data_IF_420048958796
#
_entry.id   IF_420048958796
#
_cell.length_a   1.000
_cell.length_b   1.000
_cell.length_c   1.000
_cell.angle_alpha   90.00
_cell.angle_beta   90.00
_cell.angle_gamma   90.00
#
_symmetry.space_group_name_H-M   'P 1'
#
loop_
_entity.id
_entity.type
_entity.pdbx_description
1 polymer ?
#
# COMPACT_ATOMS: atom_id res chain seq x y z
N UNK A 1 3.73 -5.46 2.92
CA UNK A 1 2.70 -4.46 2.40
C UNK A 1 2.05 -5.15 1.35
N UNK A 2 0.54 -4.84 0.99
CA UNK A 2 -0.44 -5.26 0.48
C UNK A 2 -1.38 -4.20 -0.36
N UNK A 3 -1.29 -4.58 -1.33
CA UNK A 3 -1.91 -3.46 -2.44
C UNK A 3 -2.80 -4.07 -3.42
N UNK A 4 -4.27 -3.24 -3.44
CA UNK A 4 -5.78 -4.08 -4.17
C UNK A 4 -6.40 -2.90 -4.08
N UNK A 5 -7.23 -3.32 -4.93
CA UNK A 5 -8.92 -2.60 -5.33
C UNK A 5 -9.90 -2.54 -4.85
N UNK A 6 -10.57 -1.97 -4.54
CA UNK A 6 -12.05 -2.31 -3.75
C UNK A 6 -12.88 -2.46 -4.36
N UNK A 7 -12.83 -2.82 -5.57
CA UNK A 7 -14.34 -3.40 -6.43
C UNK A 7 -13.52 -4.84 -7.21
N UNK A 8 -12.67 -4.95 -6.48
CA UNK A 8 -12.22 -6.23 -6.67
C UNK A 8 -13.12 -7.75 -6.99
N UNK A 9 -13.47 -8.31 -7.41
CA UNK A 9 -14.66 -9.20 -8.30
C UNK A 9 -13.92 -10.89 -7.21
N UNK A 10 -12.44 -10.56 -6.89
CA UNK A 10 -12.07 -12.05 -7.55
C UNK A 10 -11.81 -12.15 -5.79
N UNK A 11 -12.08 -11.31 -4.97
CA UNK A 11 -11.98 -11.36 -3.32
C UNK A 11 -10.98 -10.84 -2.80
N UNK A 12 -9.66 -10.56 -3.54
CA UNK A 12 -8.38 -10.35 -3.24
C UNK A 12 -8.60 -8.76 -2.39
N UNK A 13 -9.31 -7.86 -2.04
CA UNK A 13 -9.71 -6.99 -1.28
C UNK A 13 -9.92 -7.43 0.43
N UNK A 14 -10.81 -8.26 0.05
CA UNK A 14 -11.33 -9.15 1.39
C UNK A 14 -10.22 -10.08 2.05
N UNK A 15 -9.67 -10.76 0.98
CA UNK A 15 -8.28 -11.62 1.66
C UNK A 15 -6.91 -10.38 1.96
N UNK A 16 -6.71 -9.32 1.59
CA UNK A 16 -5.86 -8.49 2.01
C UNK A 16 -6.51 -7.89 3.29
N UNK A 17 -7.85 -7.31 2.98
CA UNK A 17 -7.78 -6.99 4.92
C UNK A 17 -7.95 -7.83 5.64
N UNK A 18 -8.29 -9.54 5.64
CA UNK A 18 -7.85 -10.11 6.47
C UNK A 18 -6.46 -10.32 6.89
N UNK A 19 -5.74 -10.51 5.55
CA UNK A 19 -4.34 -10.67 6.28
C UNK A 19 -3.77 -9.68 6.99
N UNK A 20 -4.29 -8.26 6.26
CA UNK A 20 -3.62 -7.12 7.25
C UNK A 20 -4.04 -7.20 8.76
N UNK A 21 -5.01 -7.62 9.14
CA UNK A 21 -5.55 -7.75 10.44
C UNK A 21 -4.58 -9.18 11.19
N UNK A 22 -4.26 -9.88 10.66
CA UNK A 22 -3.65 -10.76 11.50
C UNK A 22 -2.35 -10.36 11.57
N UNK A 23 -1.58 -10.16 10.27
CA UNK A 23 -0.38 -9.60 10.41
C UNK A 23 -0.64 -8.18 11.85
N UNK A 24 -1.36 -7.58 11.73
CA UNK A 24 -0.98 -6.63 12.35
C UNK A 24 -1.20 -7.02 13.88
N UNK A 25 -2.12 -8.01 14.52
CA UNK A 25 -2.37 -8.65 15.56
C UNK A 25 -1.20 -9.00 16.25
N UNK A 26 0.00 -9.64 15.61
CA UNK A 26 1.02 -10.25 15.94
C UNK A 26 2.06 -8.87 16.73
N UNK A 27 1.68 -7.80 16.05
CA UNK A 27 2.45 -6.40 17.27
C UNK A 27 3.66 -6.29 17.05
N UNK A 28 4.39 -6.88 16.21
CA UNK A 28 5.88 -7.13 15.91
C UNK A 28 6.64 -7.12 14.37
N UNK A 29 5.98 -7.07 13.08
CA UNK A 29 5.38 -6.72 12.05
C UNK A 29 4.42 -5.95 11.13
N UNK A 30 5.48 -4.85 10.51
CA UNK A 30 5.45 -3.85 10.25
C UNK A 30 4.15 -3.78 9.01
N UNK A 31 3.48 -3.76 8.70
CA UNK A 31 2.33 -3.84 7.59
C UNK A 31 1.48 -2.49 7.64
N UNK A 32 1.04 -2.71 5.51
CA UNK A 32 0.91 -1.45 5.48
C UNK A 32 -0.33 -1.87 3.79
N UNK A 33 -1.55 -1.76 3.96
CA UNK A 33 -2.61 -1.96 3.06
C UNK A 33 -2.65 -0.54 2.39
N UNK A 34 -2.90 -0.31 1.36
CA UNK A 34 -3.47 0.24 0.17
C UNK A 34 -4.40 -0.54 -0.89
N UNK A 35 -5.52 0.49 -0.92
CA UNK A 35 -6.68 -0.33 -1.27
C UNK A 35 -7.51 1.13 -2.68
N UNK A 36 -7.44 0.86 -3.78
CA UNK A 36 -7.62 1.77 -4.75
C UNK A 36 -8.96 1.69 -4.84
N UNK A 37 -10.03 2.88 -4.46
CA UNK A 37 -11.20 3.04 -4.07
C UNK A 37 -11.88 2.93 -6.21
N UNK A 38 -12.70 1.90 -6.00
CA UNK A 38 -13.22 1.70 -7.25
C UNK A 38 -12.21 0.78 -7.97
N UNK A 39 -10.76 0.39 -8.23
CA UNK A 39 -10.37 -0.41 -8.66
C UNK A 39 -10.41 -1.92 -9.15
N UNK A 40 -10.07 -2.50 -10.18
CA UNK A 40 -10.82 -4.10 -10.09
C UNK A 40 -9.55 -4.89 -9.16
N UNK A 41 -9.37 -6.40 -9.71
CA UNK A 41 -8.11 -6.78 -9.26
C UNK A 41 -6.29 -6.48 -9.75
N UNK A 42 -6.77 -6.15 -10.70
CA UNK A 42 -5.43 -5.63 -11.89
C UNK A 42 -4.72 -4.25 -11.47
N UNK A 43 -6.12 -3.06 -10.97
CA UNK A 43 -5.97 -1.78 -10.37
C UNK A 43 -5.68 -1.39 -12.13
N UNK A 44 -3.96 -0.51 -11.54
CA UNK A 44 -3.45 0.54 -12.76
C UNK A 44 -2.24 -0.30 -13.34
N UNK A 45 -2.06 -1.54 -12.98
CA UNK A 45 -0.93 -2.40 -13.75
C UNK A 45 -0.58 -2.39 -14.79
N UNK A 46 -1.39 -1.88 -15.70
CA UNK A 46 -1.37 -2.35 -17.55
C UNK A 46 -1.14 -0.88 -17.35
N UNK A 47 -0.69 0.41 -17.09
CA UNK A 47 -0.63 1.79 -17.22
C UNK A 47 0.87 1.87 -17.29
N UNK A 48 1.18 2.63 -17.99
CA UNK A 48 3.05 2.82 -18.40
C UNK A 48 3.65 2.79 -17.18
N UNK A 49 4.58 2.06 -17.21
CA UNK A 49 5.60 1.86 -15.71
C UNK A 49 4.44 1.11 -14.72
N UNK A 50 3.35 0.34 -14.73
CA UNK A 50 2.87 -0.24 -13.46
C UNK A 50 1.74 0.86 -12.72
N UNK A 51 2.25 1.89 -13.14
CA UNK A 51 0.66 3.10 -12.42
C UNK A 51 1.22 3.03 -11.45
N UNK A 52 0.14 3.43 -10.35
CA UNK A 52 0.73 3.79 -8.85
C UNK A 52 0.74 2.29 -7.83
N UNK A 53 0.39 1.65 -8.43
CA UNK A 53 0.37 0.29 -7.99
C UNK A 53 2.06 -0.17 -7.95
N UNK A 54 2.43 0.19 -8.84
CA UNK A 54 3.97 -0.10 -8.74
C UNK A 54 4.71 0.68 -8.31
N UNK A 55 4.35 2.29 -8.21
CA UNK A 55 5.12 3.09 -7.20
C UNK A 55 4.98 2.78 -6.08
N UNK A 56 3.49 2.48 -5.06
CA UNK A 56 3.37 2.22 -3.99
C UNK A 56 4.63 0.95 -3.62
N UNK A 57 4.51 0.22 -4.16
CA UNK A 57 5.56 -1.27 -3.75
C UNK A 57 6.92 -0.72 -4.49
N UNK A 58 7.53 0.13 -4.61
CA UNK A 58 9.12 0.48 -5.02
C UNK A 58 9.44 1.00 -3.74
N UNK A 59 8.00 2.45 -3.59
CA UNK A 59 8.50 3.33 -2.70
C UNK A 59 8.88 2.46 -1.52
N UNK A 60 8.03 1.11 -1.00
CA UNK A 60 8.49 0.25 0.47
C UNK A 60 9.95 -0.26 -0.19
N UNK A 61 10.18 -0.74 -1.05
CA UNK A 61 11.57 -1.59 -1.16
C UNK A 61 12.62 -0.28 -1.37
N UNK A 62 12.46 1.20 -1.38
CA UNK A 62 13.17 1.71 -1.40
C UNK A 62 13.27 1.96 0.44
N UNK A 63 12.46 2.16 1.07
CA UNK A 63 11.91 2.62 2.11
C UNK A 63 13.34 1.10 3.00
N UNK A 64 13.05 0.10 2.83
CA UNK A 64 12.97 -1.43 3.77
C UNK A 64 14.36 -1.64 2.98
N UNK A 65 14.29 -2.01 1.92
CA UNK A 65 16.03 -2.27 1.43
C UNK A 65 17.58 -1.56 1.07
N UNK A 66 17.17 -0.06 0.77
CA UNK A 66 17.73 0.79 0.63
C UNK A 66 17.93 2.05 1.74
N UNK A 67 16.95 1.81 2.68
CA UNK A 67 16.81 2.79 3.87
C UNK A 67 16.62 4.55 3.40
N UNK A 68 15.41 4.56 2.28
CA UNK A 68 15.26 5.65 1.63
C UNK A 68 14.41 6.34 2.46
N UNK A 69 13.90 7.57 3.50
CA UNK A 69 13.25 7.93 4.39
C UNK A 69 12.58 9.30 3.58
N UNK A 70 13.32 9.39 2.21
CA UNK A 70 12.88 10.88 1.47
C UNK A 70 11.41 10.46 0.87
N UNK A 71 10.70 11.60 -0.03
CA UNK A 71 9.68 11.07 -0.49
C UNK A 71 10.13 10.04 -1.75
N UNK A 72 10.80 9.44 -2.31
CA UNK A 72 10.83 8.28 -2.84
C UNK A 72 10.57 6.93 -2.01
N UNK A 73 10.65 6.74 -1.13
CA UNK A 73 11.02 5.67 -0.05
C UNK A 73 9.34 5.85 1.35
N UNK A 74 10.01 6.50 2.30
CA UNK A 74 9.03 6.12 3.62
C UNK A 74 8.31 7.57 3.09
N UNK A 75 8.73 9.09 2.60
CA UNK A 75 8.01 9.77 2.51
C UNK A 75 6.88 9.98 1.68
N UNK A 76 7.06 8.64 0.75
CA UNK A 76 5.71 8.49 0.10
C UNK A 76 4.15 7.67 0.73
N UNK A 77 5.00 6.95 1.90
CA UNK A 77 3.83 5.94 2.34
C UNK A 77 3.22 6.27 3.64
N UNK A 78 4.42 6.94 4.55
CA UNK A 78 3.60 7.64 5.64
C UNK A 78 4.20 9.50 5.40
N UNK A 79 3.70 9.65 7.03
CA UNK A 79 4.19 11.40 7.59
C UNK A 79 3.93 12.29 6.68
N UNK A 80 3.61 13.46 6.95
CA UNK A 80 3.19 14.59 6.26
C UNK A 80 3.42 14.92 5.11
N UNK A 81 4.33 13.99 4.42
CA UNK A 81 4.24 14.15 2.90
C UNK A 81 3.43 12.78 1.69
N UNK A 82 3.27 12.28 2.77
CA UNK A 82 2.23 10.88 2.19
C UNK A 82 1.59 11.42 0.84
N UNK A 83 2.00 11.26 -0.16
CA UNK A 83 1.07 11.60 -1.29
C UNK A 83 -0.43 10.87 -1.30
N UNK A 84 -0.23 9.29 -0.91
CA UNK A 84 -1.42 8.53 -0.76
C UNK A 84 -1.93 8.90 0.13
N UNK A 85 -1.78 9.53 1.68
CA UNK A 85 -2.40 9.43 2.63
C UNK A 85 -3.43 10.23 2.77
N UNK A 86 -3.52 11.15 2.30
CA UNK A 86 -4.63 12.89 1.52
C UNK A 86 -5.05 12.43 0.37
N UNK A 87 -4.69 11.17 -0.56
CA UNK A 87 -5.23 10.81 -1.83
C UNK A 87 -6.84 10.12 -0.88
N UNK A 88 -7.93 10.88 -1.58
CA UNK A 88 -9.35 9.91 -1.69
C UNK A 88 -9.37 8.83 -2.52
N UNK A 89 -9.11 8.70 -3.34
CA UNK A 89 -9.15 8.25 -4.52
C UNK A 89 -8.53 6.31 -3.57
N UNK A 90 -7.71 6.42 -2.34
CA UNK A 90 -6.89 5.63 -1.45
C UNK A 90 -7.68 5.07 -0.33
N UNK A 91 -7.50 4.22 0.26
CA UNK A 91 -8.23 3.43 1.42
C UNK A 91 -6.30 3.39 2.11
N UNK A 92 -5.57 3.93 3.13
CA UNK A 92 -4.66 3.36 3.32
C UNK A 92 -4.70 2.88 4.92
N UNK A 93 -4.22 1.76 5.46
CA UNK A 93 -3.85 1.28 6.49
C UNK A 93 -2.51 1.43 7.11
N UNK A 94 -2.09 1.20 8.51
CA UNK A 94 -1.13 0.66 8.59
C UNK A 94 -0.89 0.37 10.31
N UNK A 95 -0.20 -1.01 10.32
CA UNK A 95 0.31 -1.17 11.87
C UNK A 95 1.77 -1.44 11.97
N UNK A 96 2.52 -1.47 13.23
CA UNK A 96 3.69 -1.69 13.61
C UNK A 96 4.80 -1.45 12.93
N UNK A 97 4.66 0.03 12.28
CA UNK A 97 5.81 0.87 11.43
C UNK A 97 6.97 1.06 12.36
N UNK A 98 8.01 1.32 12.07
CA UNK A 98 9.05 2.01 12.71
C UNK A 98 9.03 3.39 13.04
#
# INVERSE_FOLDING_TARGET
MIVTGTADSLGANANGARDFANIAALGDIPVMMFAKVGADHGGDLWARNGGEFTQINLAWLNWWLKGDESATGKGMLVGPSCRFCTDRTWQVSSANLP
#
